data_IF_823222388169
#
_entry.id   IF_823222388169
#
_cell.length_a   1.000
_cell.length_b   1.000
_cell.length_c   1.000
_cell.angle_alpha   90.00
_cell.angle_beta   90.00
_cell.angle_gamma   90.00
#
_symmetry.space_group_name_H-M   'P 1'
#
loop_
_entity.id
_entity.type
_entity.pdbx_description
1 polymer ?
#
# COMPACT_ATOMS: atom_id res chain seq x y z
N UNK A 1 -14.09 33.51 38.09
CA UNK A 1 -14.99 32.16 38.43
C UNK A 1 -13.93 31.71 39.62
N UNK A 2 -14.31 31.66 40.36
CA UNK A 2 -14.01 31.64 41.85
C UNK A 2 -14.31 29.44 42.21
N UNK A 3 -13.73 29.32 42.04
CA UNK A 3 -13.74 26.77 42.07
C UNK A 3 -13.80 27.07 43.19
N UNK A 4 -15.50 26.28 43.92
CA UNK A 4 -15.81 26.06 44.78
C UNK A 4 -14.28 24.99 45.47
N UNK A 5 -14.02 25.53 46.83
CA UNK A 5 -13.37 24.10 47.37
C UNK A 5 -13.81 23.18 47.57
N UNK A 6 -14.26 21.82 46.85
CA UNK A 6 -15.03 20.91 48.16
C UNK A 6 -14.73 19.48 47.10
N UNK A 7 -14.25 19.37 46.33
CA UNK A 7 -14.68 18.14 45.38
C UNK A 7 -12.83 17.72 45.79
N UNK A 8 -13.13 17.20 46.82
CA UNK A 8 -11.85 16.34 47.33
C UNK A 8 -12.09 14.99 46.52
N UNK A 9 -11.41 14.58 45.46
CA UNK A 9 -11.50 13.27 44.61
C UNK A 9 -10.93 12.47 45.40
N UNK A 10 -11.77 11.34 46.21
CA UNK A 10 -11.59 10.26 46.68
C UNK A 10 -11.04 9.26 46.24
N UNK A 11 -9.02 9.74 46.00
CA UNK A 11 -8.20 8.66 45.59
C UNK A 11 -8.71 7.23 46.22
N UNK A 12 -8.81 6.31 44.77
CA UNK A 12 -9.01 4.71 45.89
C UNK A 12 -7.81 4.21 45.72
N UNK A 13 -7.66 3.57 47.24
CA UNK A 13 -6.76 3.23 47.32
C UNK A 13 -5.68 2.59 46.89
N UNK A 14 -5.84 2.15 45.79
CA UNK A 14 -5.01 1.27 44.58
C UNK A 14 -4.29 2.30 44.36
N UNK A 15 -2.78 2.00 43.97
CA UNK A 15 -2.15 2.84 43.38
C UNK A 15 -2.14 2.98 41.93
N UNK A 16 -1.90 3.96 41.67
CA UNK A 16 -2.50 4.01 39.72
C UNK A 16 -0.92 4.19 39.60
N UNK A 17 -0.71 3.02 38.88
CA UNK A 17 0.48 2.63 38.17
C UNK A 17 0.53 3.01 36.80
N UNK A 18 1.97 3.37 36.37
CA UNK A 18 2.09 3.55 34.96
C UNK A 18 2.13 2.48 34.10
N UNK A 19 1.28 2.59 33.11
CA UNK A 19 1.68 1.14 32.10
C UNK A 19 2.50 0.84 31.75
N UNK A 20 3.42 -0.26 31.34
CA UNK A 20 4.62 -0.63 31.12
C UNK A 20 5.19 -0.30 29.83
N UNK A 21 3.53 -0.37 28.44
CA UNK A 21 4.25 -0.20 27.51
C UNK A 21 3.06 1.05 27.09
N UNK A 22 2.60 1.63 26.04
CA UNK A 22 2.03 1.96 25.28
C UNK A 22 1.07 0.80 24.21
N UNK A 23 1.89 0.38 23.96
CA UNK A 23 1.17 -0.57 23.20
C UNK A 23 0.10 -1.94 24.06
N UNK A 24 -0.94 -2.57 22.76
CA UNK A 24 -1.65 -3.29 23.61
C UNK A 24 -1.39 -4.78 23.57
N UNK A 25 -0.42 -4.87 22.70
CA UNK A 25 0.47 -6.30 22.51
C UNK A 25 1.46 -6.09 22.01
N UNK A 26 2.69 -7.31 22.43
CA UNK A 26 3.84 -7.20 22.01
C UNK A 26 4.10 -7.29 20.35
N UNK A 27 3.22 -8.27 19.41
CA UNK A 27 2.79 -7.91 18.22
C UNK A 27 2.52 -6.45 17.48
N UNK A 28 2.01 -5.55 18.18
CA UNK A 28 1.76 -4.37 17.52
C UNK A 28 3.26 -3.20 18.17
N UNK A 29 4.16 -3.45 18.96
CA UNK A 29 5.37 -3.01 19.59
C UNK A 29 6.04 -3.15 18.27
N UNK A 30 6.06 -5.02 18.17
CA UNK A 30 7.16 -5.41 17.17
C UNK A 30 7.35 -4.39 15.86
N UNK A 31 5.52 -5.02 15.08
CA UNK A 31 5.50 -4.21 13.80
C UNK A 31 5.86 -2.80 13.97
N UNK A 32 5.40 -1.73 14.92
CA UNK A 32 5.73 -0.17 15.31
C UNK A 32 7.48 0.12 15.24
N UNK A 33 8.04 -1.01 15.58
CA UNK A 33 9.48 -0.82 15.71
C UNK A 33 10.26 -1.28 14.07
N UNK A 34 9.19 -2.16 13.87
CA UNK A 34 9.97 -1.89 12.43
C UNK A 34 10.03 -0.92 11.81
N UNK A 35 8.52 -0.58 11.38
CA UNK A 35 7.70 1.10 11.04
C UNK A 35 8.74 2.09 10.91
N UNK A 36 8.93 2.27 12.16
CA UNK A 36 9.77 3.30 12.90
C UNK A 36 11.02 3.45 12.28
N UNK A 37 11.96 2.40 12.42
CA UNK A 37 13.18 1.94 11.72
C UNK A 37 13.51 2.06 10.45
N UNK A 38 12.50 2.07 9.67
CA UNK A 38 12.60 1.96 8.07
C UNK A 38 12.05 3.50 7.59
N UNK A 39 10.97 3.90 8.52
CA UNK A 39 10.19 5.15 8.12
C UNK A 39 10.23 6.62 8.35
N UNK A 40 11.13 6.31 10.10
CA UNK A 40 11.24 7.32 10.60
C UNK A 40 12.08 8.72 10.38
N UNK A 41 13.28 8.55 9.16
CA UNK A 41 14.15 9.54 8.47
C UNK A 41 13.05 10.39 7.53
N UNK A 42 12.18 9.56 7.04
CA UNK A 42 11.58 10.60 6.10
C UNK A 42 9.92 10.77 6.78
N UNK A 43 9.31 10.10 7.74
CA UNK A 43 8.38 10.61 8.70
C UNK A 43 8.05 10.89 10.07
N UNK A 44 7.45 10.88 10.53
CA UNK A 44 6.95 10.98 12.16
C UNK A 44 5.85 9.89 12.46
N UNK A 45 6.45 9.00 13.39
CA UNK A 45 5.44 8.06 13.24
C UNK A 45 4.84 7.73 15.23
N UNK A 46 3.16 8.15 15.04
CA UNK A 46 2.79 8.06 16.30
C UNK A 46 1.76 6.89 16.29
N UNK A 47 2.51 5.99 17.76
CA UNK A 47 1.38 5.28 17.94
C UNK A 47 0.27 5.36 18.73
N UNK A 48 -0.72 4.66 19.10
CA UNK A 48 -2.08 4.75 19.27
C UNK A 48 -2.79 6.23 19.49
N UNK A 49 -2.70 6.68 18.02
CA UNK A 49 -3.20 8.56 18.31
C UNK A 49 -4.87 8.46 18.46
N UNK A 50 -5.55 9.02 18.83
CA UNK A 50 -7.06 9.14 18.82
C UNK A 50 -7.80 9.35 17.47
N UNK A 51 -8.67 9.15 17.36
CA UNK A 51 -9.28 9.05 15.85
C UNK A 51 -9.66 10.90 15.29
N UNK A 52 -10.10 11.37 16.77
CA UNK A 52 -10.74 12.52 17.15
C UNK A 52 -9.58 13.58 16.77
N UNK A 53 -7.94 13.49 16.47
CA UNK A 53 -7.10 14.31 15.98
C UNK A 53 -6.97 13.84 14.90
N UNK A 54 -7.23 13.27 14.00
CA UNK A 54 -7.15 12.47 12.81
C UNK A 54 -8.16 13.53 12.02
N UNK A 55 -9.57 13.27 12.48
CA UNK A 55 -10.55 13.62 11.73
C UNK A 55 -11.36 14.16 12.91
N UNK A 56 -11.83 15.52 11.89
CA UNK A 56 -12.83 16.69 12.40
C UNK A 56 -14.24 16.36 12.62
N UNK A 57 -15.19 16.78 13.29
CA UNK A 57 -16.66 16.33 12.47
C UNK A 57 -17.26 17.73 12.77
N UNK A 58 -17.78 17.71 11.31
CA UNK A 58 -18.46 19.14 11.58
C UNK A 58 -19.50 18.96 12.84
N UNK A 59 -19.96 20.84 12.91
CA UNK A 59 -21.37 21.01 13.56
C UNK A 59 -22.58 20.10 13.33
N UNK A 60 -22.89 19.55 12.10
CA UNK A 60 -24.26 19.30 11.50
C UNK A 60 -24.00 17.44 11.67
N UNK A 61 -22.80 16.83 11.72
CA UNK A 61 -22.96 15.51 12.03
C UNK A 61 -23.54 14.83 13.34
N UNK A 62 -25.13 14.93 13.43
CA UNK A 62 -25.76 14.39 14.29
C UNK A 62 -25.13 12.86 14.19
N UNK A 63 -24.63 12.43 14.78
CA UNK A 63 -23.89 11.04 15.49
C UNK A 63 -24.65 10.26 16.55
N UNK A 64 -24.96 9.17 16.40
CA UNK A 64 -25.70 8.78 17.60
C UNK A 64 -24.54 8.62 18.70
N UNK A 65 -25.51 8.65 20.03
CA UNK A 65 -24.15 8.86 21.20
C UNK A 65 -23.27 8.43 21.92
N UNK A 66 -23.69 6.72 20.99
CA UNK A 66 -22.67 5.48 21.17
C UNK A 66 -21.37 5.62 20.00
N UNK A 67 -21.46 5.92 18.99
CA UNK A 67 -20.70 6.40 18.33
C UNK A 67 -19.79 7.33 18.34
N UNK A 68 -20.54 8.73 18.57
CA UNK A 68 -20.05 9.84 19.29
C UNK A 68 -18.93 9.44 20.73
N UNK A 69 -19.28 9.01 21.35
CA UNK A 69 -18.34 8.19 22.33
C UNK A 69 -17.49 7.49 21.67
N UNK A 70 -17.55 6.48 21.09
CA UNK A 70 -16.41 5.84 20.21
C UNK A 70 -15.66 6.62 19.53
N UNK A 71 -15.87 7.53 18.68
CA UNK A 71 -14.98 8.76 17.90
C UNK A 71 -14.18 9.24 18.95
N UNK A 72 -14.40 9.36 19.88
CA UNK A 72 -13.74 10.51 20.69
C UNK A 72 -12.72 9.51 22.00
N UNK A 73 -12.71 8.36 21.93
CA UNK A 73 -11.82 7.58 22.88
C UNK A 73 -11.58 6.01 22.46
N UNK A 74 -11.62 6.24 20.97
CA UNK A 74 -10.91 5.26 19.83
C UNK A 74 -9.75 6.22 19.56
N UNK A 75 -8.42 4.74 19.22
CA UNK A 75 -7.48 5.45 19.20
C UNK A 75 -6.84 4.45 17.50
N UNK A 76 -6.18 5.31 16.70
CA UNK A 76 -5.38 4.17 15.27
C UNK A 76 -4.05 3.87 15.89
N UNK A 77 -3.50 2.24 15.56
CA UNK A 77 -2.95 2.63 16.36
C UNK A 77 -1.24 2.66 16.03
N UNK A 78 -1.07 2.90 14.18
CA UNK A 78 -0.10 3.80 14.02
C UNK A 78 -0.45 4.62 12.75
N UNK A 79 0.40 6.31 12.95
CA UNK A 79 0.10 7.36 12.22
C UNK A 79 0.80 7.97 11.66
N UNK A 80 1.09 7.75 10.52
CA UNK A 80 1.72 8.39 9.53
C UNK A 80 1.85 9.97 9.52
N UNK A 81 3.02 11.30 9.91
CA UNK A 81 2.63 12.31 9.42
C UNK A 81 4.28 12.71 8.77
N UNK A 82 4.25 13.88 8.15
CA UNK A 82 5.20 14.96 7.53
C UNK A 82 5.69 15.37 8.87
N UNK A 83 7.29 15.88 8.51
CA UNK A 83 7.86 16.31 9.43
C UNK A 83 7.32 17.70 9.87
N UNK A 84 6.23 18.47 9.05
CA UNK A 84 5.51 19.38 9.86
C UNK A 84 4.22 18.89 10.60
N UNK A 85 3.92 17.77 10.95
CA UNK A 85 3.41 17.05 11.61
C UNK A 85 1.85 16.78 11.23
N UNK A 86 1.41 17.37 9.67
CA UNK A 86 0.14 16.48 8.76
C UNK A 86 0.24 15.48 8.85
N UNK A 87 -1.36 14.76 9.26
CA UNK A 87 -1.38 13.26 8.72
C UNK A 87 -1.61 13.03 7.62
N UNK A 88 -0.81 11.60 7.25
CA UNK A 88 -0.89 11.61 5.46
C UNK A 88 -1.14 10.18 5.73
N UNK A 89 -1.40 9.01 6.79
CA UNK A 89 -2.55 7.60 6.22
C UNK A 89 -2.42 7.32 8.00
N UNK A 90 -3.08 6.13 8.04
CA UNK A 90 -2.78 5.38 9.36
C UNK A 90 -2.77 3.90 9.13
N UNK A 91 -2.38 3.14 9.73
CA UNK A 91 -2.34 1.55 9.85
C UNK A 91 -3.28 1.43 10.99
N UNK A 92 -4.01 0.52 10.93
CA UNK A 92 -4.80 -0.68 11.92
C UNK A 92 -3.87 -1.82 11.98
N UNK A 93 -3.24 -2.53 12.83
CA UNK A 93 -3.23 -3.83 13.07
C UNK A 93 -4.23 -4.64 13.05
N UNK A 94 -4.63 -5.30 12.39
CA UNK A 94 -5.82 -6.50 12.37
C UNK A 94 -5.61 -7.80 12.48
N UNK A 95 -4.62 -8.13 13.21
CA UNK A 95 -3.81 -9.83 13.09
C UNK A 95 -4.37 -10.54 12.56
N UNK A 96 -6.01 -10.89 12.60
CA UNK A 96 -7.21 -12.02 12.50
C UNK A 96 -7.76 -10.98 11.32
N UNK A 97 -8.34 -10.23 10.31
CA UNK A 97 -8.39 -9.77 9.31
C UNK A 97 -8.28 -10.30 8.25
N UNK A 98 -9.60 -10.26 7.11
CA UNK A 98 -9.56 -10.23 5.83
C UNK A 98 -9.01 -9.98 4.39
N UNK A 99 -8.70 -8.47 4.87
CA UNK A 99 -8.40 -7.57 4.24
C UNK A 99 -9.78 -6.72 3.51
N UNK A 100 -9.50 -6.52 2.15
CA UNK A 100 -10.24 -5.67 1.58
C UNK A 100 -10.88 -6.41 0.08
N UNK A 101 -12.64 -6.70 0.07
CA UNK A 101 -12.63 -6.43 -1.92
C UNK A 101 -11.61 -5.54 -2.71
N UNK A 102 -11.78 -5.39 -4.05
CA UNK A 102 -11.50 -4.58 -4.88
C UNK A 102 -12.46 -3.40 -4.55
N UNK A 103 -13.68 -3.21 -4.20
CA UNK A 103 -14.67 -2.37 -3.90
C UNK A 103 -14.33 -1.58 -2.78
N UNK A 104 -13.51 -1.73 -2.07
CA UNK A 104 -13.35 -1.18 -0.40
C UNK A 104 -13.95 -2.15 0.54
N UNK A 105 -14.63 -2.93 0.44
CA UNK A 105 -15.56 -3.34 1.12
C UNK A 105 -14.42 -4.62 2.27
N UNK A 106 -14.39 -4.09 3.55
CA UNK A 106 -13.44 -5.27 4.83
C UNK A 106 -14.09 -6.49 4.54
N UNK A 107 -13.47 -7.58 4.73
CA UNK A 107 -13.71 -8.99 4.91
C UNK A 107 -13.19 -9.39 6.24
N UNK A 108 -14.32 -9.48 6.99
CA UNK A 108 -13.92 -10.15 8.62
C UNK A 108 -13.05 -11.42 8.32
N UNK A 109 -12.20 -11.43 9.43
CA UNK A 109 -11.66 -13.32 9.27
C UNK A 109 -13.53 -13.85 9.51
N UNK A 110 -13.20 -15.36 9.10
CA UNK A 110 -14.31 -16.07 9.22
C UNK A 110 -14.28 -16.59 10.52
N UNK A 111 -13.72 -16.60 10.97
CA UNK A 111 -12.91 -17.26 12.55
C UNK A 111 -13.43 -16.32 13.89
N UNK A 112 -13.50 -15.19 13.51
CA UNK A 112 -14.05 -14.10 14.85
C UNK A 112 -15.78 -13.81 14.60
N UNK A 113 -15.87 -14.17 15.47
CA UNK A 113 -17.44 -13.52 16.04
C UNK A 113 -17.70 -12.59 16.83
N UNK A 114 -16.34 -11.74 16.44
CA UNK A 114 -16.60 -10.64 17.81
C UNK A 114 -17.09 -9.19 16.77
N UNK A 115 -18.57 -9.50 16.82
CA UNK A 115 -19.29 -8.15 16.39
C UNK A 115 -18.77 -6.93 16.64
N UNK A 116 -18.34 -6.75 18.00
CA UNK A 116 -17.74 -5.62 18.38
C UNK A 116 -16.84 -4.95 17.69
N UNK A 117 -15.73 -6.09 17.48
CA UNK A 117 -14.25 -5.67 16.77
C UNK A 117 -14.88 -5.25 15.43
N UNK A 118 -15.88 -5.80 14.81
CA UNK A 118 -16.14 -5.43 13.14
C UNK A 118 -16.57 -4.49 13.40
N UNK A 119 -17.47 -3.97 13.99
CA UNK A 119 -18.45 -2.41 14.56
C UNK A 119 -17.40 -1.73 14.82
N UNK A 120 -16.27 -1.55 15.41
CA UNK A 120 -15.29 -0.81 15.66
C UNK A 120 -14.16 -0.41 14.65
N UNK A 121 -13.89 -1.89 13.96
CA UNK A 121 -13.29 -1.05 12.90
C UNK A 121 -13.68 -0.74 11.76
N UNK A 122 -14.82 -1.05 11.34
CA UNK A 122 -15.79 -0.54 10.35
C UNK A 122 -16.59 0.56 10.43
N UNK A 123 -16.37 1.59 11.73
CA UNK A 123 -16.55 2.38 12.21
C UNK A 123 -15.85 3.77 11.98
N UNK A 124 -14.61 3.25 12.24
CA UNK A 124 -13.23 3.57 12.12
C UNK A 124 -13.28 4.12 10.12
N UNK A 125 -12.97 3.09 9.45
CA UNK A 125 -13.07 3.14 8.37
C UNK A 125 -13.96 3.97 7.26
N UNK A 126 -15.49 3.87 7.91
CA UNK A 126 -16.50 4.64 7.51
C UNK A 126 -16.10 6.14 7.83
N UNK A 127 -15.86 6.61 8.87
CA UNK A 127 -14.89 7.87 9.43
C UNK A 127 -14.23 8.35 8.20
N UNK A 128 -12.79 6.99 8.06
CA UNK A 128 -12.00 7.68 7.25
C UNK A 128 -12.19 7.75 5.70
N UNK A 129 -13.38 6.89 5.11
CA UNK A 129 -13.70 7.34 4.20
C UNK A 129 -14.38 8.37 3.75
N UNK A 130 -15.39 9.43 4.48
CA UNK A 130 -16.18 10.24 4.63
C UNK A 130 -15.82 11.60 4.25
N UNK A 131 -14.15 11.30 5.03
CA UNK A 131 -13.22 12.41 4.66
C UNK A 131 -11.91 12.35 3.92
N UNK A 132 -11.74 10.92 3.02
CA UNK A 132 -10.94 10.24 2.49
C UNK A 132 -9.84 10.37 2.80
N UNK A 133 -9.73 10.01 3.84
CA UNK A 133 -8.35 9.61 5.16
C UNK A 133 -8.05 8.34 4.63
N UNK A 134 -6.61 8.36 4.33
CA UNK A 134 -6.01 6.45 3.41
C UNK A 134 -5.61 6.37 4.87
N UNK A 135 -6.31 4.93 4.99
CA UNK A 135 -6.43 4.13 6.70
C UNK A 135 -5.88 2.67 5.85
N UNK A 136 -5.30 1.93 6.58
CA UNK A 136 -4.86 0.57 6.08
C UNK A 136 -5.27 -0.22 7.11
N UNK A 137 -5.65 -1.32 6.70
CA UNK A 137 -5.91 -2.50 7.80
C UNK A 137 -4.89 -3.96 7.67
N UNK A 138 -3.54 -4.00 8.33
CA UNK A 138 -2.51 -4.95 7.97
C UNK A 138 -3.17 -5.98 8.88
N UNK A 139 -2.48 -7.19 8.22
CA UNK A 139 -2.49 -8.47 9.50
C UNK A 139 -0.91 -8.77 9.57
N UNK A 140 -0.54 -10.11 9.92
CA UNK A 140 0.39 -10.83 10.33
C UNK A 140 0.97 -10.88 9.15
N UNK A 141 0.67 -11.03 7.76
CA UNK A 141 0.90 -11.11 6.54
C UNK A 141 1.58 -9.80 5.60
N UNK A 142 0.97 -9.03 5.90
CA UNK A 142 1.73 -7.94 5.30
C UNK A 142 2.98 -7.15 6.27
N UNK A 143 2.96 -7.63 7.64
CA UNK A 143 4.39 -7.21 8.18
C UNK A 143 5.27 -8.26 8.79
N UNK A 144 4.73 -9.51 7.51
CA UNK A 144 6.09 -10.03 7.40
C UNK A 144 7.19 -10.26 6.70
N UNK A 145 8.34 -10.23 7.29
CA UNK A 145 9.43 -10.06 6.44
C UNK A 145 9.76 -10.69 5.09
N UNK A 146 10.11 -10.41 4.33
CA UNK A 146 10.34 -11.27 3.03
C UNK A 146 11.90 -12.63 3.19
N UNK A 147 12.75 -11.89 3.92
CA UNK A 147 13.86 -11.84 4.25
C UNK A 147 15.20 -11.57 5.13
N UNK A 148 16.30 -11.50 5.76
CA UNK A 148 16.65 -10.78 6.70
C UNK A 148 16.98 -9.66 6.59
N UNK A 149 16.49 -8.97 5.36
CA UNK A 149 16.75 -7.22 5.31
C UNK A 149 15.44 -6.70 5.66
N UNK A 150 14.15 -7.52 6.59
CA UNK A 150 13.25 -7.17 7.25
C UNK A 150 12.11 -6.33 6.04
N UNK A 151 12.15 -6.06 4.75
CA UNK A 151 11.44 -6.16 3.89
C UNK A 151 10.18 -6.52 4.05
N UNK A 152 9.00 -5.98 4.05
CA UNK A 152 7.79 -6.22 4.07
C UNK A 152 6.90 -6.02 2.82
N UNK A 153 5.64 -6.80 2.78
CA UNK A 153 4.75 -6.54 1.85
C UNK A 153 3.99 -4.64 2.31
N UNK A 154 3.71 -3.98 3.92
CA UNK A 154 3.42 -3.16 4.08
C UNK A 154 4.76 -2.09 3.50
N UNK A 155 5.70 -2.64 3.48
CA UNK A 155 6.86 -1.32 2.99
C UNK A 155 6.91 -0.97 1.89
N UNK A 156 6.25 -2.27 0.75
CA UNK A 156 6.00 -2.02 -0.51
C UNK A 156 4.61 -1.35 -1.17
N UNK A 157 3.55 -1.79 0.09
CA UNK A 157 2.09 -0.31 0.35
C UNK A 157 2.64 0.96 0.25
N UNK A 158 3.43 1.34 2.06
CA UNK A 158 3.61 2.79 2.28
C UNK A 158 4.66 3.12 1.18
N UNK A 159 5.32 2.39 0.25
CA UNK A 159 6.43 2.87 -0.59
C UNK A 159 6.21 3.42 -2.05
N UNK A 160 4.61 2.68 -2.30
CA UNK A 160 3.64 3.35 -4.00
C UNK A 160 2.97 4.30 -3.44
N UNK A 161 2.45 4.48 -1.97
CA UNK A 161 1.46 5.05 -1.63
C UNK A 161 2.38 7.03 -1.84
N UNK A 162 3.66 6.66 -0.98
CA UNK A 162 4.53 7.79 -0.87
C UNK A 162 5.08 8.20 -2.39
N UNK A 163 5.36 7.38 -2.95
CA UNK A 163 5.84 7.88 -4.49
C UNK A 163 4.74 8.55 -5.66
N UNK A 164 3.66 8.10 -5.43
CA UNK A 164 2.43 8.83 -5.71
C UNK A 164 2.43 10.23 -5.24
N UNK A 165 2.21 9.84 -3.59
CA UNK A 165 1.82 11.56 -3.08
C UNK A 165 3.02 12.44 -3.47
N UNK A 166 4.11 12.15 -3.73
CA UNK A 166 5.40 13.14 -3.83
C UNK A 166 5.49 13.69 -5.69
N UNK A 167 4.57 12.76 -6.41
CA UNK A 167 4.71 12.74 -7.92
C UNK A 167 4.97 13.97 -8.39
N UNK A 168 4.28 15.40 -7.73
CA UNK A 168 3.96 16.06 -8.28
C UNK A 168 5.23 17.12 -7.69
N UNK A 169 5.91 16.71 -6.49
CA UNK A 169 7.29 17.51 -6.82
C UNK A 169 8.52 16.95 -7.27
N UNK A 170 8.22 15.49 -7.88
CA UNK A 170 9.10 15.25 -9.21
C UNK A 170 8.54 15.71 -10.62
N UNK A 171 7.54 15.47 -10.92
CA UNK A 171 7.19 16.85 -11.96
C UNK A 171 7.76 18.36 -11.97
N UNK A 172 7.25 18.43 -11.33
CA UNK A 172 7.67 19.98 -11.05
C UNK A 172 9.20 20.59 -11.02
N UNK A 173 9.99 19.56 -10.74
CA UNK A 173 11.52 19.82 -11.10
C UNK A 173 12.04 19.27 -12.79
N UNK A 174 10.63 18.56 -13.22
CA UNK A 174 11.10 18.30 -14.62
C UNK A 174 11.64 19.81 -15.70
N UNK A 175 12.65 19.48 -15.89
CA UNK A 175 13.28 20.48 -17.21
C UNK A 175 12.26 19.98 -18.43
N UNK A 176 11.46 20.45 -18.96
CA UNK A 176 10.77 20.26 -19.89
C UNK A 176 11.77 21.06 -21.27
N UNK A 177 12.31 20.07 -22.31
CA UNK A 177 13.55 20.98 -23.09
C UNK A 177 12.42 21.85 -23.30
N UNK A 178 13.46 23.71 -24.04
CA UNK A 178 12.85 24.48 -24.84
C UNK A 178 12.21 23.76 -26.09
N UNK A 179 11.12 24.19 -26.40
CA UNK A 179 10.18 23.51 -27.75
C UNK A 179 10.67 24.41 -28.87
N UNK A 180 11.14 25.67 -28.92
CA UNK A 180 11.60 26.93 -29.92
C UNK A 180 11.74 25.97 -30.79
N UNK A 181 12.75 24.98 -31.17
CA UNK A 181 13.48 24.02 -31.91
C UNK A 181 12.55 23.67 -32.86
N UNK A 182 10.60 23.20 -32.52
CA UNK A 182 10.00 22.43 -33.37
C UNK A 182 9.12 23.11 -33.57
N UNK A 183 8.76 24.35 -33.28
CA UNK A 183 8.60 25.38 -34.03
C UNK A 183 8.02 25.50 -35.46
N UNK A 184 8.76 25.09 -35.98
CA UNK A 184 8.84 25.10 -37.34
C UNK A 184 8.37 23.28 -38.13
N UNK A 185 7.94 22.86 -37.19
CA UNK A 185 7.42 21.16 -37.89
C UNK A 185 6.29 20.74 -37.92
N UNK A 186 5.33 21.94 -38.17
CA UNK A 186 4.16 21.50 -37.79
C UNK A 186 3.37 20.63 -36.84
N UNK A 187 2.07 19.23 -37.66
CA UNK A 187 1.68 18.86 -36.81
C UNK A 187 2.66 17.33 -36.46
N UNK A 188 4.06 17.20 -36.91
CA UNK A 188 4.84 16.35 -36.59
C UNK A 188 5.70 16.61 -35.00
N UNK A 189 6.19 18.30 -35.20
CA UNK A 189 6.48 18.85 -34.22
C UNK A 189 5.95 18.64 -32.61
N UNK A 190 4.47 19.00 -33.02
CA UNK A 190 2.94 18.66 -31.80
C UNK A 190 3.27 17.36 -31.39
N UNK A 191 3.61 16.42 -32.50
CA UNK A 191 3.48 14.81 -31.80
C UNK A 191 4.65 14.71 -31.30
N UNK A 192 6.40 14.68 -31.39
CA UNK A 192 7.41 14.60 -31.14
C UNK A 192 7.58 15.40 -29.52
N UNK A 193 7.16 16.32 -29.50
CA UNK A 193 6.96 17.00 -28.39
C UNK A 193 5.77 16.67 -27.59
N UNK A 194 4.64 15.84 -27.58
CA UNK A 194 3.97 15.30 -27.14
C UNK A 194 4.63 13.90 -26.41
N UNK A 195 5.82 13.11 -27.08
CA UNK A 195 6.01 11.72 -26.98
C UNK A 195 7.43 12.48 -26.07
N UNK A 196 7.82 13.39 -26.02
CA UNK A 196 8.97 13.98 -25.25
C UNK A 196 8.55 14.28 -24.06
N UNK A 197 7.26 14.90 -23.81
CA UNK A 197 6.75 15.09 -22.64
C UNK A 197 5.97 13.81 -21.63
N UNK A 198 5.92 13.09 -22.53
CA UNK A 198 5.20 11.46 -22.11
C UNK A 198 6.32 10.78 -21.46
N UNK A 199 7.57 10.67 -22.05
CA UNK A 199 8.70 10.34 -22.14
C UNK A 199 9.53 11.05 -20.01
N UNK A 200 9.58 11.82 -20.26
CA UNK A 200 9.75 12.84 -19.21
C UNK A 200 8.99 12.59 -17.93
N UNK A 201 7.51 12.33 -18.21
CA UNK A 201 7.08 11.94 -17.02
C UNK A 201 6.99 10.46 -16.75
N UNK A 202 6.87 10.00 -17.73
CA UNK A 202 7.53 7.96 -17.43
C UNK A 202 8.32 8.36 -16.23
N UNK A 203 9.46 8.73 -17.09
CA UNK A 203 11.06 9.11 -16.01
C UNK A 203 10.93 9.29 -14.91
N UNK A 204 9.88 10.43 -14.47
CA UNK A 204 9.42 11.27 -13.19
C UNK A 204 9.12 9.94 -12.62
N UNK A 205 7.88 9.05 -13.19
CA UNK A 205 7.20 8.35 -12.12
C UNK A 205 8.42 7.25 -11.80
N UNK A 206 9.29 6.31 -12.47
CA UNK A 206 9.98 5.53 -12.04
C UNK A 206 10.79 6.27 -11.17
N UNK A 207 11.59 7.18 -11.57
CA UNK A 207 12.44 7.95 -10.17
C UNK A 207 11.43 7.73 -8.85
N UNK A 208 10.53 8.77 -9.02
CA UNK A 208 9.15 8.47 -7.48
C UNK A 208 9.38 7.22 -6.73
N UNK A 209 9.08 6.33 -7.80
CA UNK A 209 8.80 4.64 -7.64
C UNK A 209 9.94 4.40 -7.26
N UNK A 210 11.26 4.38 -7.89
CA UNK A 210 12.54 3.98 -7.08
C UNK A 210 13.16 5.02 -5.57
N UNK A 211 13.00 5.89 -5.66
CA UNK A 211 13.24 6.42 -4.28
C UNK A 211 12.68 6.35 -3.18
N UNK A 212 11.43 5.90 -3.10
CA UNK A 212 10.26 6.40 -2.44
C UNK A 212 9.97 4.11 -2.28
N UNK A 213 9.72 3.15 -3.09
CA UNK A 213 9.76 2.33 -3.03
C UNK A 213 10.33 0.87 -2.62
N UNK A 214 10.67 0.81 -1.01
CA UNK A 214 12.23 0.09 -1.38
C UNK A 214 12.21 -1.35 -1.87
N UNK A 215 10.83 -2.20 -2.17
CA UNK A 215 10.77 -3.27 -3.09
C UNK A 215 10.63 -2.91 -4.36
N UNK A 216 10.74 -2.04 -5.13
CA UNK A 216 10.54 -1.72 -6.57
C UNK A 216 12.32 -1.30 -6.47
N UNK A 217 13.04 -0.50 -5.89
CA UNK A 217 13.76 -0.21 -5.35
C UNK A 217 15.09 -2.01 -5.20
N UNK A 218 14.58 -2.67 -4.60
CA UNK A 218 15.15 -3.87 -4.24
C UNK A 218 15.37 -4.78 -5.79
N UNK A 219 13.66 -5.02 -6.35
CA UNK A 219 13.71 -5.75 -7.21
C UNK A 219 14.68 -5.21 -8.93
N UNK A 220 14.86 -3.55 -8.98
CA UNK A 220 15.59 -3.14 -9.42
C UNK A 220 17.47 -3.41 -9.55
N UNK A 221 17.53 -3.40 -8.26
CA UNK A 221 19.25 -3.57 -8.18
C UNK A 221 19.35 -5.18 -8.16
N UNK A 222 18.30 -5.88 -8.21
CA UNK A 222 18.74 -7.36 -7.98
C UNK A 222 18.72 -8.00 -9.56
N UNK A 223 17.67 -7.30 -10.13
CA UNK A 223 17.53 -7.49 -12.10
C UNK A 223 19.25 -7.09 -12.56
N UNK A 224 19.20 -5.36 -12.05
CA UNK A 224 20.69 -5.42 -12.44
C UNK A 224 22.11 -6.16 -12.37
N UNK A 225 21.72 -6.34 -10.84
CA UNK A 225 22.90 -7.43 -10.53
C UNK A 225 22.92 -8.75 -10.92
N UNK A 226 22.08 -9.32 -11.68
CA UNK A 226 21.71 -10.28 -12.18
C UNK A 226 22.13 -10.07 -13.95
N UNK A 227 22.23 -8.65 -14.43
CA UNK A 227 23.00 -8.85 -15.95
C UNK A 227 21.92 -8.13 -16.60
N UNK A 228 20.70 -8.36 -16.28
CA UNK A 228 19.47 -8.14 -16.89
C UNK A 228 18.80 -9.63 -17.48
N UNK A 229 18.27 -9.62 -18.36
CA UNK A 229 17.43 -10.99 -19.07
C UNK A 229 16.30 -10.60 -19.53
N UNK A 230 15.40 -11.84 -19.54
CA UNK A 230 14.18 -12.31 -19.95
C UNK A 230 13.45 -12.75 -18.57
N UNK A 231 12.31 -12.21 -18.60
CA UNK A 231 11.54 -12.65 -17.38
C UNK A 231 10.20 -13.05 -17.91
N UNK A 232 9.16 -13.72 -17.23
CA UNK A 232 7.72 -13.84 -17.53
C UNK A 232 6.71 -13.34 -15.86
N UNK A 233 5.96 -12.73 -16.17
CA UNK A 233 4.74 -12.59 -15.28
C UNK A 233 3.60 -13.03 -15.48
N UNK A 234 3.48 -13.71 -14.73
CA UNK A 234 2.03 -14.61 -14.41
C UNK A 234 1.22 -13.88 -13.35
N UNK A 235 0.01 -13.19 -13.60
CA UNK A 235 -1.27 -12.74 -12.75
C UNK A 235 -2.18 -13.82 -11.95
N UNK A 236 -2.30 -13.83 -10.85
CA UNK A 236 -3.02 -14.86 -10.21
C UNK A 236 -4.29 -14.13 -9.02
N UNK A 237 -5.53 -14.81 -8.72
CA UNK A 237 -6.75 -13.95 -7.84
C UNK A 237 -6.76 -15.22 -7.00
N UNK A 238 -7.45 -14.61 -6.20
CA UNK A 238 -8.27 -15.50 -5.26
C UNK A 238 -9.46 -14.96 -4.77
N UNK A 239 -10.91 -15.48 -4.98
CA UNK A 239 -10.78 -16.63 -6.15
C UNK A 239 -10.38 -16.60 -7.33
N UNK A 240 -9.95 -17.58 -8.27
CA UNK A 240 -9.40 -17.12 -9.25
C UNK A 240 -10.35 -16.71 -10.53
N UNK A 241 -9.53 -16.03 -11.34
CA UNK A 241 -10.77 -15.57 -12.55
C UNK A 241 -10.79 -16.67 -13.44
N UNK A 242 -12.18 -16.56 -14.11
CA UNK A 242 -12.64 -17.50 -15.05
C UNK A 242 -11.15 -17.26 -16.43
N UNK A 243 -11.04 -18.77 -17.19
CA UNK A 243 -10.32 -18.43 -17.97
C UNK A 243 -10.35 -17.50 -19.29
N UNK A 244 -9.85 -17.03 -19.98
CA UNK A 244 -9.70 -15.64 -20.78
C UNK A 244 -9.82 -16.09 -22.07
N UNK A 245 -11.05 -16.11 -22.64
CA UNK A 245 -11.41 -16.41 -24.12
C UNK A 245 -10.55 -15.66 -25.07
N UNK A 246 -9.49 -16.33 -26.05
CA UNK A 246 -8.56 -15.32 -26.92
C UNK A 246 -9.93 -14.15 -27.73
N UNK A 247 -9.36 -13.36 -27.86
CA UNK A 247 -9.55 -12.09 -29.43
C UNK A 247 -9.88 -12.89 -30.11
N UNK A 248 -10.99 -12.85 -30.67
CA UNK A 248 -11.24 -12.94 -32.38
C UNK A 248 -10.19 -12.22 -33.20
N UNK A 249 -9.93 -13.27 -33.34
CA UNK A 249 -8.82 -12.87 -34.78
C UNK A 249 -9.43 -12.26 -36.33
N UNK A 250 -9.27 -11.08 -36.85
CA UNK A 250 -10.24 -10.27 -37.45
C UNK A 250 -11.36 -9.83 -37.80
N UNK A 251 -12.14 -9.82 -36.25
CA UNK A 251 -12.91 -9.07 -36.23
C UNK A 251 -12.72 -7.39 -35.91
N UNK A 252 -14.33 -6.63 -36.39
CA UNK A 252 -13.75 -5.18 -35.94
C UNK A 252 -14.35 -5.07 -34.19
N UNK A 253 -15.41 -6.33 -33.85
CA UNK A 253 -15.73 -5.35 -32.88
C UNK A 253 -16.11 -7.10 -31.98
N UNK A 254 -15.51 -7.31 -30.47
CA UNK A 254 -16.15 -8.60 -29.77
C UNK A 254 -17.13 -8.96 -29.96
N UNK A 255 -17.21 -10.40 -30.22
CA UNK A 255 -18.64 -11.52 -30.19
C UNK A 255 -18.97 -11.30 -28.91
N UNK A 256 -20.66 -11.31 -28.92
CA UNK A 256 -21.18 -11.58 -27.69
C UNK A 256 -20.71 -12.37 -26.29
N UNK A 257 -20.20 -13.77 -27.04
CA UNK A 257 -19.30 -14.63 -25.71
C UNK A 257 -18.41 -13.72 -25.15
N UNK A 258 -17.44 -13.34 -26.53
CA UNK A 258 -16.19 -12.85 -25.88
C UNK A 258 -16.46 -11.52 -24.80
N UNK A 259 -17.57 -10.87 -24.80
CA UNK A 259 -18.03 -9.99 -24.12
C UNK A 259 -18.85 -10.10 -22.37
N UNK A 260 -19.20 -11.64 -23.28
CA UNK A 260 -19.90 -11.74 -21.84
C UNK A 260 -18.55 -12.69 -20.62
N UNK A 261 -17.45 -13.07 -21.86
CA UNK A 261 -16.13 -13.55 -20.93
C UNK A 261 -15.89 -12.25 -20.19
N UNK A 262 -15.73 -11.74 -20.57
CA UNK A 262 -15.11 -10.43 -20.55
C UNK A 262 -15.77 -9.79 -18.68
N UNK A 263 -16.96 -9.50 -19.32
CA UNK A 263 -17.69 -9.05 -17.97
C UNK A 263 -17.82 -10.37 -16.82
N UNK A 264 -17.82 -11.38 -17.05
CA UNK A 264 -17.67 -12.56 -15.91
C UNK A 264 -16.00 -12.30 -14.94
N UNK A 265 -15.24 -12.40 -15.78
CA UNK A 265 -13.84 -12.05 -15.62
C UNK A 265 -13.70 -10.70 -14.94
N UNK A 266 -14.56 -9.69 -15.10
CA UNK A 266 -14.13 -8.40 -14.37
C UNK A 266 -14.90 -8.46 -13.39
N UNK A 267 -15.75 -9.26 -12.87
CA UNK A 267 -17.07 -9.03 -12.04
C UNK A 267 -16.24 -9.91 -11.04
N UNK A 268 -15.61 -11.35 -11.16
CA UNK A 268 -14.59 -12.19 -10.76
C UNK A 268 -13.69 -11.13 -9.90
N UNK A 269 -13.32 -10.95 -10.89
CA UNK A 269 -11.73 -9.27 -10.48
C UNK A 269 -12.04 -8.65 -9.41
N UNK A 270 -13.02 -8.14 -9.18
CA UNK A 270 -13.90 -7.34 -8.80
C UNK A 270 -14.14 -7.76 -6.81
N UNK A 271 -14.06 -9.23 -6.64
CA UNK A 271 -14.40 -10.33 -6.34
C UNK A 271 -13.07 -10.86 -5.39
N UNK A 272 -12.12 -10.39 -6.06
CA UNK A 272 -10.65 -11.10 -5.61
C UNK A 272 -10.81 -10.78 -4.31
N UNK A 273 -10.17 -11.23 -3.22
CA UNK A 273 -9.45 -10.88 -1.77
C UNK A 273 -8.45 -10.57 -1.94
N UNK A 274 -7.65 -11.47 -2.30
CA UNK A 274 -5.73 -12.04 -2.96
C UNK A 274 -5.30 -11.51 -4.52
N UNK A 275 -4.72 -10.89 -4.73
CA UNK A 275 -4.12 -10.98 -5.54
C UNK A 275 -2.37 -11.89 -5.27
N UNK A 276 -1.74 -12.29 -6.88
CA UNK A 276 -0.41 -13.21 -6.69
C UNK A 276 0.29 -13.01 -7.85
N UNK A 277 1.61 -12.20 -7.67
CA UNK A 277 2.57 -12.68 -8.87
C UNK A 277 3.18 -13.85 -8.78
N UNK A 278 3.26 -14.45 -9.87
CA UNK A 278 4.35 -16.02 -10.25
C UNK A 278 5.16 -14.90 -10.89
N UNK A 279 6.82 -14.89 -10.87
CA UNK A 279 7.59 -14.27 -11.73
C UNK A 279 8.47 -15.47 -12.02
N UNK A 280 8.85 -16.13 -13.52
CA UNK A 280 9.61 -16.86 -13.32
C UNK A 280 11.20 -15.86 -14.78
N UNK A 281 12.09 -16.50 -14.14
CA UNK A 281 13.80 -16.11 -14.76
C UNK A 281 14.01 -17.52 -14.92
N UNK A 282 14.34 -17.52 -16.50
CA UNK A 282 14.89 -18.34 -16.90
C UNK A 282 16.91 -18.32 -17.13
N UNK A 283 17.43 -19.28 -16.40
CA UNK A 283 19.27 -19.25 -15.94
C UNK A 283 19.38 -20.08 -16.75
N UNK A 284 21.04 -20.17 -17.38
CA UNK A 284 21.52 -21.73 -17.41
C UNK A 284 21.78 -22.39 -16.38
N UNK A 285 21.25 -22.49 -15.47
CA UNK A 285 21.18 -24.04 -14.26
C UNK A 285 19.67 -24.20 -14.25
N UNK A 286 18.49 -23.67 -15.02
CA UNK A 286 17.05 -24.22 -15.21
C UNK A 286 16.41 -22.33 -14.91
N UNK A 287 15.00 -23.04 -14.67
CA UNK A 287 14.08 -21.78 -13.90
C UNK A 287 14.48 -21.50 -12.91
N UNK A 288 14.08 -20.41 -12.09
CA UNK A 288 13.90 -19.84 -10.87
C UNK A 288 12.43 -19.06 -10.93
N UNK A 289 11.78 -19.64 -9.79
CA UNK A 289 10.17 -19.32 -9.91
C UNK A 289 10.07 -18.76 -8.60
N UNK A 290 9.62 -17.70 -8.35
CA UNK A 290 8.70 -17.18 -6.97
C UNK A 290 7.39 -16.68 -7.22
N UNK A 291 6.65 -16.72 -6.12
CA UNK A 291 4.83 -16.35 -6.17
C UNK A 291 4.96 -15.51 -4.88
N UNK A 292 4.44 -14.33 -5.00
CA UNK A 292 3.93 -13.46 -3.83
C UNK A 292 2.35 -13.41 -3.96
N UNK A 293 2.08 -13.42 -2.90
CA UNK A 293 0.59 -13.02 -2.45
C UNK A 293 0.38 -11.94 -1.82
N UNK A 294 -0.82 -10.47 -1.92
CA UNK A 294 -1.12 -9.64 -1.00
C UNK A 294 -2.48 -9.63 -0.84
N UNK A 295 -2.91 -9.27 -0.07
CA UNK A 295 -4.76 -8.84 0.10
C UNK A 295 -4.77 -7.14 -0.69
N UNK A 296 -5.97 -6.73 -0.91
CA UNK A 296 -6.58 -5.31 -0.24
C UNK A 296 -6.45 -5.07 1.00
N UNK A 297 -5.37 -4.29 1.16
CA UNK A 297 -5.42 -3.53 2.38
C UNK A 297 -6.27 -2.03 2.73
N UNK A 298 -6.61 -1.45 2.00
CA UNK A 298 -6.59 -0.51 2.51
C UNK A 298 -7.66 0.40 1.43
N UNK A 299 -8.37 1.47 1.75
CA UNK A 299 -9.27 2.28 1.55
C UNK A 299 -8.70 3.49 1.10
N UNK A 300 -8.96 4.16 -0.40
CA UNK A 300 -8.71 5.55 -0.19
C UNK A 300 -6.93 5.77 -0.69
N UNK A 301 -6.24 4.84 -0.78
CA UNK A 301 -4.85 4.84 -0.68
C UNK A 301 -4.29 5.60 -1.96
N UNK A 302 -4.89 4.75 -2.79
CA UNK A 302 -4.60 5.12 -4.68
C UNK A 302 -3.65 3.78 -5.26
N UNK A 303 -3.26 3.07 -4.21
CA UNK A 303 -1.98 1.64 -4.11
C UNK A 303 -2.83 0.46 -4.99
N UNK A 304 -2.21 -0.32 -6.19
CA UNK A 304 -2.45 -0.79 -6.72
C UNK A 304 -1.68 -2.43 -6.06
N UNK A 305 -2.34 -3.45 -5.48
CA UNK A 305 -2.09 -4.60 -4.66
C UNK A 305 -0.87 -5.19 -5.47
N UNK A 306 -1.32 -5.03 -7.12
CA UNK A 306 -0.78 -5.82 -7.90
C UNK A 306 0.37 -5.49 -7.92
N UNK A 307 1.06 -3.90 -8.10
CA UNK A 307 2.29 -3.28 -8.48
C UNK A 307 3.11 -4.02 -6.67
N UNK A 308 2.89 -4.28 -5.69
CA UNK A 308 3.44 -4.23 -4.77
C UNK A 308 3.77 -6.11 -4.93
N UNK A 309 2.52 -6.62 -5.25
CA UNK A 309 3.14 -7.84 -5.54
C UNK A 309 4.37 -8.42 -6.39
N UNK A 310 4.10 -7.90 -7.66
CA UNK A 310 4.86 -8.27 -8.82
C UNK A 310 6.53 -7.29 -7.95
N UNK A 311 6.48 -6.06 -7.51
CA UNK A 311 7.92 -5.60 -7.51
C UNK A 311 8.29 -6.82 -5.59
N UNK A 312 7.64 -7.57 -4.99
CA UNK A 312 7.82 -8.51 -4.07
C UNK A 312 8.42 -9.68 -5.04
N UNK A 313 7.57 -9.95 -5.75
CA UNK A 313 7.96 -10.90 -6.82
C UNK A 313 9.02 -11.42 -7.72
N UNK A 314 9.24 -9.82 -8.61
CA UNK A 314 10.39 -9.90 -9.02
C UNK A 314 12.15 -9.97 -8.12
N UNK A 315 11.73 -9.23 -6.69
CA UNK A 315 12.80 -8.72 -6.50
C UNK A 315 13.35 -10.43 -5.51
N UNK A 316 12.53 -11.40 -5.17
CA UNK A 316 12.75 -12.33 -4.57
C UNK A 316 13.43 -13.09 -5.28
N UNK A 317 12.73 -13.43 -7.05
CA UNK A 317 13.23 -14.09 -7.89
C UNK A 317 14.03 -13.78 -8.71
N UNK A 318 14.54 -12.39 -8.67
CA UNK A 318 16.13 -12.14 -9.10
C UNK A 318 16.85 -12.29 -8.18
N UNK A 319 16.97 -12.21 -7.02
CA UNK A 319 17.72 -12.39 -5.61
C UNK A 319 17.80 -14.11 -5.93
N UNK A 320 16.78 -14.86 -5.96
CA UNK A 320 17.13 -16.44 -6.19
C UNK A 320 18.12 -16.54 -7.44
N UNK A 321 17.80 -15.98 -8.55
CA UNK A 321 18.55 -16.59 -9.91
C UNK A 321 19.90 -15.72 -9.86
N UNK A 322 20.43 -14.82 -9.02
CA UNK A 322 21.78 -14.33 -9.00
C UNK A 322 22.49 -15.12 -7.86
N UNK A 323 22.07 -15.94 -6.98
CA UNK A 323 22.39 -16.48 -5.97
C UNK A 323 22.75 -18.04 -6.76
N UNK A 324 21.75 -18.48 -7.65
CA UNK A 324 21.83 -19.75 -8.00
C UNK A 324 22.78 -19.72 -9.55
N UNK A 325 22.98 -18.25 -10.21
CA UNK A 325 24.05 -18.39 -11.20
C UNK A 325 25.66 -18.37 -10.48
N UNK A 326 25.80 -17.06 -9.35
CA UNK A 326 27.33 -17.41 -8.47
C UNK A 326 26.89 -15.89 -9.10
N UNK A 327 26.41 -15.08 -9.94
CA UNK A 327 26.23 -13.24 -10.05
C UNK A 327 26.55 -12.35 -8.66
N UNK A 328 28.03 -11.72 -8.83
CA UNK A 328 27.96 -11.21 -7.52
C UNK A 328 27.45 -9.20 -7.73
N UNK A 329 27.11 -9.32 -6.77
CA UNK A 329 26.61 -7.84 -6.92
C UNK A 329 27.63 -7.23 -6.94
N UNK A 330 28.28 -6.17 -8.38
CA UNK A 330 28.92 -5.29 -8.24
C UNK A 330 28.69 -4.01 -7.03
N UNK A 331 30.00 -3.95 -6.07
CA UNK A 331 29.39 -2.38 -5.24
C UNK A 331 29.29 -1.34 -6.36
N UNK A 332 28.22 -0.67 -6.94
CA UNK A 332 28.00 0.56 -7.37
C UNK A 332 28.30 1.48 -5.87
N UNK A 333 29.54 2.52 -6.19
CA UNK A 333 30.03 3.23 -5.49
C UNK A 333 29.07 4.49 -6.13
#
# INVERSE_FOLDING_TARGET
>A
MVLSPGHAVQMRSDPVKVRPTVFDSKAEEKVFRSLQSRWSTELILYPSLPLAKLICLEEDDRLPASELRFFYQTNVDYTFCTPGGRPLFSVEFDGLGGGFSKVGVYIPHRKTRDRNRQWKLGTKLRYAAAVRYPLMVVSFEEVRSFDDESITILDGIIGQFLAKHKLDDYLTDLQIPDFDDYAGLGDYGDWAQGELIQDAVMGAEVRSKLDNDPLARRAAQEYHALGGGGYSTEWLYDPPLPEALPFPKGLISPGPEYMANFQARWAAWYKAIRVGCRVTVNTTSGSVVETVWARNVGHELGVSPEVVVENAAKYLTFKRARIVTGSRVGNVE
#
